data_IF_876732954394
#
_entry.id   IF_876732954394
#
_cell.length_a   1.000
_cell.length_b   1.000
_cell.length_c   1.000
_cell.angle_alpha   90.00
_cell.angle_beta   90.00
_cell.angle_gamma   90.00
#
_symmetry.space_group_name_H-M   'P 1'
#
loop_
_entity.id
_entity.type
_entity.pdbx_description
1 polymer ?
#
# COMPACT_ATOMS: atom_id res chain seq x y z
N UNK A 1 0.34 2.99 19.54
CA UNK A 1 -0.20 2.04 19.13
C UNK A 1 0.51 0.92 18.43
N UNK A 2 -0.14 -0.27 19.47
CA UNK A 2 0.54 -1.46 19.59
C UNK A 2 0.62 -2.14 17.77
N UNK A 3 1.57 -1.76 16.87
CA UNK A 3 1.98 -2.69 15.45
C UNK A 3 2.95 -2.47 15.00
N UNK A 4 4.05 -2.69 15.87
CA UNK A 4 5.73 -2.25 15.81
C UNK A 4 6.41 -3.75 15.38
N UNK A 5 5.59 -4.80 14.79
CA UNK A 5 6.37 -6.03 15.03
C UNK A 5 7.60 -6.17 13.31
N UNK A 6 7.17 -4.77 13.00
CA UNK A 6 7.97 -4.70 11.35
C UNK A 6 8.59 -3.57 11.12
N UNK A 7 9.72 -3.68 10.61
CA UNK A 7 10.50 -2.05 10.26
C UNK A 7 10.74 -2.18 8.75
N UNK A 8 10.32 -0.82 8.23
CA UNK A 8 10.98 -0.90 7.11
C UNK A 8 12.10 -0.03 7.00
N UNK A 9 12.92 -0.71 5.78
CA UNK A 9 14.56 -0.24 6.17
C UNK A 9 14.58 -0.09 4.55
N UNK A 10 15.00 1.06 4.05
CA UNK A 10 15.94 1.57 2.78
C UNK A 10 17.21 1.27 2.28
N UNK A 11 17.68 0.36 1.61
CA UNK A 11 19.07 0.07 1.16
C UNK A 11 19.52 0.52 0.03
N UNK A 12 20.24 1.62 0.11
CA UNK A 12 20.87 2.32 -1.23
C UNK A 12 22.06 1.48 -1.48
N UNK A 13 21.60 0.75 -2.54
CA UNK A 13 21.88 0.36 -4.13
C UNK A 13 22.25 0.75 -4.84
N UNK A 14 23.41 0.66 -5.54
CA UNK A 14 24.20 1.48 -6.53
C UNK A 14 23.80 0.50 -8.03
N UNK A 15 23.30 1.26 -8.98
CA UNK A 15 22.56 0.47 -10.23
C UNK A 15 21.57 -0.65 -9.90
N UNK A 16 20.40 -0.03 -8.87
CA UNK A 16 19.48 -1.02 -8.49
C UNK A 16 18.40 -1.75 -9.55
N UNK A 17 18.15 -0.70 -10.52
CA UNK A 17 17.72 -1.15 -11.68
C UNK A 17 18.39 -2.46 -12.70
N UNK A 18 19.47 -2.29 -12.35
CA UNK A 18 20.44 -3.79 -13.17
C UNK A 18 20.08 -5.23 -12.76
N UNK A 19 20.02 -5.18 -11.38
CA UNK A 19 19.94 -6.18 -10.33
C UNK A 19 18.81 -7.11 -10.27
N UNK A 20 18.96 -8.16 -10.66
CA UNK A 20 17.58 -9.20 -10.66
C UNK A 20 17.11 -9.42 -9.32
N UNK A 21 15.98 -9.64 -9.07
CA UNK A 21 15.11 -10.07 -8.15
C UNK A 21 15.49 -10.43 -7.16
N UNK A 22 16.62 -11.84 -7.59
CA UNK A 22 16.82 -12.91 -6.50
C UNK A 22 18.74 -12.01 -6.28
N UNK A 23 18.82 -10.83 -6.97
CA UNK A 23 20.29 -10.33 -6.66
C UNK A 23 20.00 -9.20 -5.14
N UNK A 24 18.90 -8.87 -5.42
CA UNK A 24 18.30 -7.79 -4.48
C UNK A 24 17.67 -8.95 -3.38
N UNK A 25 16.98 -9.54 -3.33
CA UNK A 25 16.97 -10.84 -1.77
C UNK A 25 17.90 -10.88 -1.38
N UNK A 26 18.77 -11.70 -2.03
CA UNK A 26 20.51 -11.87 -1.27
C UNK A 26 20.73 -10.59 -0.53
N UNK A 27 21.28 -9.52 -1.03
CA UNK A 27 21.95 -8.09 -0.42
C UNK A 27 20.15 -7.95 1.04
N UNK A 28 19.04 -8.01 0.89
CA UNK A 28 17.96 -7.82 1.90
C UNK A 28 18.24 -9.03 2.78
N UNK A 29 18.75 -10.51 2.76
CA UNK A 29 18.82 -11.45 3.48
C UNK A 29 20.20 -10.87 4.40
N UNK A 30 21.14 -10.39 3.91
CA UNK A 30 22.37 -9.79 4.08
C UNK A 30 22.62 -9.18 5.11
N UNK A 31 21.91 -7.98 4.91
CA UNK A 31 21.20 -6.91 5.46
C UNK A 31 20.18 -7.29 6.70
N UNK A 32 19.55 -7.96 6.79
CA UNK A 32 19.10 -8.71 7.81
C UNK A 32 19.94 -9.69 8.91
N UNK A 33 20.32 -10.35 8.58
CA UNK A 33 21.92 -11.14 9.18
C UNK A 33 22.76 -9.92 10.00
N UNK A 34 23.20 -8.96 9.08
CA UNK A 34 23.67 -7.91 10.13
C UNK A 34 23.30 -7.29 10.84
N UNK A 35 21.91 -6.74 10.61
CA UNK A 35 20.92 -6.33 11.84
C UNK A 35 20.68 -7.21 13.17
N UNK A 36 20.48 -8.66 12.63
CA UNK A 36 20.41 -9.72 14.16
C UNK A 36 21.49 -9.42 14.83
N UNK A 37 22.93 -9.97 14.44
CA UNK A 37 24.63 -9.68 14.95
C UNK A 37 24.57 -8.92 15.49
N UNK A 38 24.27 -7.60 15.10
CA UNK A 38 24.26 -6.40 15.87
C UNK A 38 23.16 -6.03 16.58
N UNK A 39 21.89 -6.56 16.62
CA UNK A 39 20.79 -6.22 17.78
C UNK A 39 21.17 -7.14 18.76
N UNK A 40 21.69 -8.76 18.91
CA UNK A 40 21.89 -9.43 19.28
C UNK A 40 22.86 -9.54 20.38
N UNK A 41 24.05 -8.46 19.93
CA UNK A 41 25.33 -8.14 20.46
C UNK A 41 25.18 -7.36 21.60
N UNK A 42 24.23 -6.25 20.87
CA UNK A 42 23.65 -5.24 21.89
C UNK A 42 22.48 -5.61 22.94
N UNK A 43 21.77 -6.64 22.69
CA UNK A 43 20.90 -6.85 23.48
C UNK A 43 21.46 -7.99 24.76
N UNK A 44 22.58 -8.44 24.17
CA UNK A 44 23.35 -9.52 25.61
C UNK A 44 24.46 -8.55 26.20
N UNK A 45 24.84 -7.81 25.68
CA UNK A 45 26.03 -7.21 26.10
C UNK A 45 25.72 -6.05 27.36
N UNK A 46 24.63 -5.54 27.05
CA UNK A 46 23.84 -4.68 27.54
C UNK A 46 22.33 -4.12 28.28
N UNK A 47 21.28 -4.78 27.30
CA UNK A 47 19.90 -4.95 28.06
C UNK A 47 19.78 -5.98 29.25
N UNK A 48 20.25 -7.55 28.36
CA UNK A 48 19.48 -8.57 29.22
C UNK A 48 20.57 -8.73 30.27
N UNK A 49 21.63 -8.23 30.86
CA UNK A 49 22.31 -8.19 31.76
C UNK A 49 21.65 -7.21 33.07
N UNK A 50 21.15 -6.43 32.57
CA UNK A 50 20.47 -5.46 33.38
C UNK A 50 19.21 -5.34 33.86
N UNK A 51 18.76 -6.59 33.13
CA UNK A 51 17.71 -7.35 33.16
C UNK A 51 17.40 -8.65 33.95
N UNK A 52 18.61 -8.75 34.36
CA UNK A 52 18.63 -10.19 34.89
C UNK A 52 18.64 -11.49 33.96
N UNK A 53 18.48 -11.40 33.03
CA UNK A 53 17.94 -12.29 32.09
C UNK A 53 19.30 -12.65 31.29
N UNK A 54 19.45 -14.16 31.62
CA UNK A 54 20.90 -14.66 30.75
C UNK A 54 20.47 -14.66 28.62
N UNK A 55 21.82 -14.19 28.29
CA UNK A 55 22.02 -14.24 27.02
C UNK A 55 21.36 -15.29 26.04
N UNK A 56 21.96 -16.65 26.95
CA UNK A 56 20.97 -17.82 26.43
C UNK A 56 19.66 -17.64 25.93
N UNK A 57 18.75 -16.66 26.98
CA UNK A 57 17.00 -16.92 26.70
C UNK A 57 16.74 -15.59 25.47
N UNK A 58 17.74 -15.19 24.72
CA UNK A 58 17.64 -14.22 23.79
C UNK A 58 17.12 -14.78 22.86
N UNK A 59 15.36 -14.67 22.50
CA UNK A 59 14.71 -15.05 21.18
C UNK A 59 14.31 -14.04 20.44
N UNK A 60 15.12 -12.97 20.40
CA UNK A 60 14.70 -11.54 19.32
C UNK A 60 15.30 -12.05 18.26
N UNK A 61 14.89 -11.90 17.18
CA UNK A 61 15.54 -12.31 15.77
C UNK A 61 14.42 -11.18 14.89
N UNK A 62 14.97 -10.91 13.47
CA UNK A 62 14.40 -10.09 12.86
C UNK A 62 14.39 -10.99 11.30
N UNK A 63 13.39 -11.05 10.65
CA UNK A 63 13.29 -12.03 8.96
C UNK A 63 12.97 -11.20 8.50
N UNK A 64 13.46 -10.88 7.39
CA UNK A 64 12.80 -10.34 6.09
C UNK A 64 11.87 -11.22 5.48
N UNK A 65 10.82 -10.36 5.70
CA UNK A 65 9.68 -10.97 5.05
C UNK A 65 9.03 -10.44 3.83
N UNK A 66 9.76 -8.81 3.42
CA UNK A 66 8.88 -8.59 2.45
C UNK A 66 10.38 -7.71 1.51
N UNK A 67 10.25 -8.07 0.37
CA UNK A 67 11.04 -7.23 -0.66
C UNK A 67 10.43 -6.32 -1.14
N UNK A 68 10.42 -5.33 -1.20
CA UNK A 68 9.80 -3.92 -1.62
C UNK A 68 10.51 -2.99 -2.66
N UNK A 69 10.55 -3.22 -4.04
CA UNK A 69 11.26 -2.07 -5.08
C UNK A 69 11.21 -0.16 -5.04
N UNK A 70 9.99 -0.01 -4.55
CA UNK A 70 9.53 1.06 -4.23
C UNK A 70 8.48 1.19 -3.10
N UNK A 71 8.02 2.11 -2.56
CA UNK A 71 7.07 2.61 -1.26
C UNK A 71 6.96 3.68 -1.20
N UNK A 72 5.52 4.05 -1.15
CA UNK A 72 4.96 5.66 -0.70
C UNK A 72 3.96 5.13 0.71
N UNK A 73 4.62 6.28 1.06
CA UNK A 73 3.94 6.46 2.55
C UNK A 73 3.12 7.89 2.47
N UNK A 74 1.79 7.53 2.60
CA UNK A 74 1.22 9.11 2.97
C UNK A 74 1.16 9.05 4.76
N UNK A 75 0.77 10.45 4.84
CA UNK A 75 0.84 11.48 6.10
C UNK A 75 -0.16 10.73 6.97
N UNK A 76 -0.32 9.62 6.73
CA UNK A 76 -1.90 8.90 8.10
C UNK A 76 -1.33 7.73 7.73
N UNK A 77 -1.39 7.24 9.39
CA UNK A 77 -0.67 5.87 9.78
C UNK A 77 -1.42 4.69 9.42
N UNK A 78 -0.57 4.35 8.77
CA UNK A 78 -1.17 2.97 8.00
C UNK A 78 -1.73 3.15 6.88
N UNK A 79 -1.13 3.93 6.10
CA UNK A 79 -2.02 4.26 4.66
C UNK A 79 -0.37 4.39 4.16
N UNK A 80 -0.09 3.40 3.16
CA UNK A 80 0.99 3.16 2.25
C UNK A 80 0.75 2.18 0.54
N UNK A 81 1.50 2.79 0.09
CA UNK A 81 1.45 1.31 -1.03
C UNK A 81 2.95 1.47 -1.69
N UNK A 82 2.75 0.20 -1.71
CA UNK A 82 4.21 -0.60 -2.21
C UNK A 82 4.14 -1.48 -3.60
N UNK A 83 5.69 -1.80 -4.06
CA UNK A 83 5.49 -2.38 -5.12
C UNK A 83 6.22 -3.90 -4.76
N UNK A 84 5.54 -4.96 -4.28
CA UNK A 84 6.51 -6.46 -4.11
C UNK A 84 7.15 -6.99 -5.11
N UNK A 85 8.25 -6.96 -4.66
CA UNK A 85 8.86 -8.21 -5.66
C UNK A 85 8.79 -9.63 -4.86
N UNK A 86 9.13 -9.55 -3.79
CA UNK A 86 9.37 -11.04 -2.83
C UNK A 86 8.50 -11.08 -1.62
N UNK A 87 7.97 -11.82 -1.50
CA UNK A 87 7.09 -12.03 0.26
C UNK A 87 7.42 -13.77 0.63
N UNK A 88 8.18 -13.79 1.86
CA UNK A 88 8.38 -14.93 2.68
C UNK A 88 9.24 -15.80 1.95
N UNK A 89 10.29 -15.58 1.18
CA UNK A 89 10.94 -16.12 0.39
C UNK A 89 10.79 -16.36 -0.64
N UNK A 90 9.63 -16.02 -1.59
CA UNK A 90 8.89 -16.38 -2.98
C UNK A 90 9.28 -15.15 -3.24
N UNK A 91 9.97 -15.51 -4.77
CA UNK A 91 10.11 -14.06 -5.89
C UNK A 91 8.48 -14.66 -6.69
N UNK A 92 7.81 -13.26 -6.79
CA UNK A 92 6.75 -13.21 -7.77
C UNK A 92 7.39 -13.23 -9.00
N UNK A 93 6.73 -13.50 -9.97
CA UNK A 93 6.77 -13.10 -11.62
C UNK A 93 6.53 -12.24 -11.86
N UNK A 94 6.14 -11.63 -11.95
CA UNK A 94 5.56 -9.67 -11.71
C UNK A 94 5.29 -9.41 -10.70
N UNK A 95 5.87 -7.93 -10.43
CA UNK A 95 6.06 -7.20 -9.42
C UNK A 95 4.39 -6.79 -8.78
N UNK A 96 4.13 -7.19 -7.84
CA UNK A 96 2.44 -6.92 -7.38
C UNK A 96 2.77 -5.60 -6.79
N UNK A 97 1.17 -4.77 -6.81
CA UNK A 97 1.10 -3.47 -6.15
C UNK A 97 -0.04 -3.68 -5.31
N UNK A 98 0.51 -3.14 -4.13
CA UNK A 98 -0.09 -3.87 -2.85
C UNK A 98 -0.62 -2.28 -2.43
N UNK A 99 -1.42 -2.45 -1.48
CA UNK A 99 -2.17 -1.12 -0.60
C UNK A 99 -2.56 -1.92 0.49
N UNK A 100 -2.50 -0.17 1.71
CA UNK A 100 -3.00 -0.46 3.14
C UNK A 100 -3.66 0.89 3.08
N UNK A 101 -4.60 0.77 3.50
CA UNK A 101 -5.09 1.96 4.02
C UNK A 101 -6.13 2.98 3.27
N UNK A 102 -5.72 3.14 1.89
CA UNK A 102 -5.76 3.64 1.16
C UNK A 102 -7.29 3.03 0.27
N UNK A 103 -7.86 4.58 -0.33
CA UNK A 103 -9.28 4.33 -0.96
C UNK A 103 -9.20 3.10 -2.02
N UNK A 104 -8.02 3.13 -2.87
CA UNK A 104 -8.31 2.19 -3.65
C UNK A 104 -8.95 1.02 -3.35
N UNK A 105 -8.69 0.16 -2.20
CA UNK A 105 -8.96 -0.74 -1.70
C UNK A 105 -10.66 -0.87 -0.78
N UNK A 106 -10.76 0.22 -0.70
CA UNK A 106 -11.66 0.86 0.68
C UNK A 106 -13.06 0.32 0.10
N UNK A 107 -14.61 -0.05 0.49
CA UNK A 107 -15.31 -0.74 -0.08
C UNK A 107 -16.10 0.58 -0.22
N UNK A 108 -16.00 1.83 0.84
CA UNK A 108 -16.69 3.00 1.06
C UNK A 108 -16.25 3.58 -0.61
N UNK A 109 -15.27 3.95 -1.43
CA UNK A 109 -15.09 4.75 -2.04
C UNK A 109 -15.79 4.33 -3.38
N UNK A 110 -16.51 5.14 -4.21
CA UNK A 110 -16.59 5.31 -5.65
C UNK A 110 -15.58 4.24 -6.50
N UNK A 111 -16.33 3.46 -7.39
CA UNK A 111 -15.24 3.09 -8.48
C UNK A 111 -14.83 3.75 -9.07
N UNK A 112 -15.00 5.19 -9.57
CA UNK A 112 -14.02 5.92 -10.54
C UNK A 112 -13.04 6.41 -9.74
N UNK A 113 -13.28 6.85 -8.75
CA UNK A 113 -12.54 7.24 -7.92
C UNK A 113 -10.92 6.45 -7.54
N UNK A 114 -11.34 5.13 -7.19
CA UNK A 114 -10.45 4.02 -6.84
C UNK A 114 -9.69 3.35 -8.16
N UNK A 115 -10.56 3.89 -9.65
CA UNK A 115 -9.80 3.67 -10.46
C UNK A 115 -8.57 4.73 -10.93
N UNK A 116 -8.81 5.82 -10.87
CA UNK A 116 -8.32 7.41 -10.87
C UNK A 116 -6.48 7.09 -9.55
N UNK A 117 -7.80 6.39 -8.61
CA UNK A 117 -5.91 7.08 -7.71
C UNK A 117 -5.02 5.17 -7.77
N UNK A 118 -5.17 4.49 -8.10
CA UNK A 118 -4.80 3.47 -8.83
C UNK A 118 -3.97 3.56 -9.67
N UNK A 119 -4.46 4.79 -11.18
CA UNK A 119 -3.58 4.88 -11.82
C UNK A 119 -2.73 5.77 -11.61
N UNK A 120 -2.80 7.12 -10.88
CA UNK A 120 -1.75 8.02 -10.23
C UNK A 120 -0.83 6.81 -9.62
N UNK A 121 -1.35 6.05 -8.48
CA UNK A 121 -0.18 5.75 -8.03
C UNK A 121 0.78 4.11 -8.81
N UNK A 122 0.19 3.31 -9.45
CA UNK A 122 0.91 2.24 -10.44
C UNK A 122 1.29 3.45 -11.40
N UNK A 123 1.20 4.01 -12.62
CA UNK A 123 1.61 4.64 -13.06
C UNK A 123 2.54 6.24 -13.16
N UNK A 124 2.74 6.58 -11.74
CA UNK A 124 2.94 7.92 -12.02
C UNK A 124 4.12 7.83 -10.63
N UNK A 125 3.58 7.42 -9.35
CA UNK A 125 4.25 7.33 -8.38
C UNK A 125 5.26 6.67 -8.12
N UNK A 126 4.89 5.05 -8.30
CA UNK A 126 5.82 3.93 -8.25
C UNK A 126 6.67 3.74 -9.42
N UNK A 127 6.39 4.48 -10.35
CA UNK A 127 7.02 4.28 -12.07
C UNK A 127 8.56 5.42 -11.98
N UNK A 128 9.47 4.51 -11.39
CA UNK A 128 10.80 4.91 -10.94
C UNK A 128 11.74 5.57 -12.67
N UNK A 129 11.05 4.85 -13.44
CA UNK A 129 11.10 5.49 -15.04
C UNK A 129 11.32 6.50 -15.22
N UNK A 130 9.86 7.12 -15.00
CA UNK A 130 9.69 8.54 -15.10
C UNK A 130 10.32 9.77 -14.35
N UNK A 131 10.94 10.66 -15.16
CA UNK A 131 11.20 12.24 -14.51
C UNK A 131 10.06 12.82 -13.85
N UNK A 132 10.07 13.80 -12.24
CA UNK A 132 9.43 14.44 -11.77
C UNK A 132 9.04 15.42 -12.49
N UNK A 133 9.33 16.11 -13.53
CA UNK A 133 8.70 16.75 -14.19
C UNK A 133 7.11 16.26 -15.42
N UNK A 134 7.83 14.99 -15.94
CA UNK A 134 6.61 14.26 -16.92
C UNK A 134 5.63 13.83 -15.62
N UNK A 135 5.88 13.40 -14.40
CA UNK A 135 5.31 12.41 -13.28
C UNK A 135 3.99 13.80 -13.07
N UNK A 136 4.29 14.54 -12.93
CA UNK A 136 3.63 16.31 -13.10
C UNK A 136 2.37 16.16 -14.02
N UNK A 137 2.76 16.33 -15.21
CA UNK A 137 2.58 16.28 -16.73
C UNK A 137 1.56 15.27 -17.03
N UNK A 138 1.82 13.70 -16.65
CA UNK A 138 1.04 12.85 -16.86
C UNK A 138 -0.15 13.00 -15.74
N UNK A 139 0.11 13.19 -14.29
CA UNK A 139 -0.75 13.24 -13.28
C UNK A 139 -1.80 14.56 -13.79
N UNK A 140 -1.54 15.91 -14.50
CA UNK A 140 -2.07 16.28 -14.80
C UNK A 140 -3.52 16.36 -16.11
N UNK A 141 -2.48 15.41 -17.08
CA UNK A 141 -3.32 14.53 -18.11
C UNK A 141 -4.55 13.93 -17.47
N UNK A 142 -4.10 12.72 -16.68
CA UNK A 142 -4.93 11.94 -15.64
C UNK A 142 -6.47 12.42 -15.22
N UNK A 143 -5.62 13.60 -14.58
CA UNK A 143 -6.55 14.41 -13.51
C UNK A 143 -7.64 14.94 -14.62
N UNK A 144 -7.07 15.63 -15.72
CA UNK A 144 -8.50 15.98 -16.87
C UNK A 144 -9.06 15.08 -17.66
N UNK A 145 -8.82 13.80 -18.16
CA UNK A 145 -9.23 12.90 -18.55
C UNK A 145 -10.34 12.55 -17.16
N UNK A 146 -10.18 11.91 -16.24
CA UNK A 146 -11.00 11.62 -14.74
C UNK A 146 -11.87 12.50 -14.76
N UNK A 147 -12.23 13.82 -15.78
CA UNK A 147 -12.89 15.28 -14.69
C UNK A 147 -13.73 14.93 -16.17
N UNK A 148 -13.43 14.86 -16.96
CA UNK A 148 -14.41 14.62 -18.37
C UNK A 148 -15.32 13.04 -18.34
N UNK A 149 -14.65 12.32 -18.08
CA UNK A 149 -15.47 11.27 -17.69
C UNK A 149 -16.16 11.30 -16.67
N UNK A 150 -16.09 11.99 -15.55
CA UNK A 150 -16.96 11.77 -14.37
C UNK A 150 -18.22 13.06 -14.81
N UNK A 151 -18.02 14.02 -15.64
CA UNK A 151 -19.30 14.42 -16.57
C UNK A 151 -20.15 13.47 -17.30
N UNK A 152 -19.28 13.49 -18.07
CA UNK A 152 -19.82 11.72 -18.97
C UNK A 152 -20.89 11.02 -18.28
N UNK A 153 -20.38 10.45 -17.46
CA UNK A 153 -21.09 9.06 -16.39
C UNK A 153 -22.24 10.07 -15.71
N UNK A 154 -22.15 11.21 -14.89
CA UNK A 154 -23.51 12.10 -14.95
C UNK A 154 -24.61 12.46 -16.22
N UNK A 155 -23.90 12.76 -17.28
CA UNK A 155 -24.94 13.48 -18.73
C UNK A 155 -25.40 11.46 -18.72
N UNK A 156 -24.93 10.68 -18.55
CA UNK A 156 -25.33 9.39 -19.02
C UNK A 156 -25.88 8.61 -18.10
N UNK A 157 -26.25 9.03 -17.21
CA UNK A 157 -27.00 9.00 -15.57
C UNK A 157 -26.58 7.39 -15.23
N UNK A 158 -25.32 7.12 -15.84
CA UNK A 158 -24.62 6.08 -15.56
C UNK A 158 -23.92 6.53 -13.68
N UNK A 159 -24.48 6.43 -12.88
CA UNK A 159 -24.46 6.99 -11.27
C UNK A 159 -23.51 5.58 -10.20
N UNK A 160 -23.72 4.37 -10.72
CA UNK A 160 -23.26 3.26 -9.90
C UNK A 160 -22.02 4.00 -9.94
N UNK A 161 -20.61 3.76 -10.88
CA UNK A 161 -19.55 3.71 -10.72
C UNK A 161 -19.20 5.47 -9.93
N UNK A 162 -20.24 6.32 -9.58
CA UNK A 162 -19.49 7.81 -8.88
C UNK A 162 -20.27 7.21 -8.01
N UNK A 163 -21.00 6.78 -7.81
CA UNK A 163 -21.61 7.22 -6.14
C UNK A 163 -20.85 6.07 -5.23
N UNK A 164 -20.81 6.58 -3.80
CA UNK A 164 -20.10 5.83 -3.30
C UNK A 164 -20.88 4.92 -2.11
N UNK A 165 -20.18 3.39 -2.49
CA UNK A 165 -21.46 2.66 -1.85
C UNK A 165 -21.54 2.31 -0.46
N UNK A 166 -22.80 2.51 0.10
CA UNK A 166 -22.94 2.50 2.00
C UNK A 166 -23.63 0.86 2.04
N UNK A 167 -23.18 0.45 3.14
CA UNK A 167 -24.05 -0.57 3.69
C UNK A 167 -25.28 -0.37 4.66
N UNK A 168 -26.38 -0.53 3.97
CA UNK A 168 -27.74 -0.73 4.74
C UNK A 168 -27.99 -1.43 5.63
N UNK A 169 -27.52 -1.21 6.93
CA UNK A 169 -28.10 -2.64 7.78
C UNK A 169 -30.06 -1.89 8.40
N UNK A 170 -31.11 -2.62 8.16
CA UNK A 170 -32.15 -1.97 8.81
C UNK A 170 -32.27 -1.70 7.90
N UNK A 171 -32.92 -1.49 6.72
CA UNK A 171 -33.18 -0.03 5.88
C UNK A 171 -35.19 0.07 5.88
N UNK A 172 -35.50 -0.92 6.68
CA UNK A 172 -37.08 -1.30 7.18
C UNK A 172 -37.38 -0.23 8.76
N UNK A 173 -35.87 0.08 9.09
CA UNK A 173 -36.23 1.03 11.00
C UNK A 173 -36.20 3.03 10.10
N UNK A 174 -35.88 3.14 9.29
CA UNK A 174 -35.65 4.06 8.28
C UNK A 174 -36.88 4.77 6.88
N UNK A 175 -37.42 5.39 7.69
CA UNK A 175 -38.90 6.18 7.04
C UNK A 175 -37.80 6.73 5.86
N UNK A 176 -37.15 7.32 5.68
CA UNK A 176 -35.83 8.17 5.01
C UNK A 176 -35.55 7.14 3.84
N UNK A 177 -35.08 6.28 4.45
CA UNK A 177 -34.78 5.18 3.48
C UNK A 177 -35.10 4.19 2.64
N UNK A 178 -36.50 4.01 3.33
CA UNK A 178 -37.36 3.34 2.36
C UNK A 178 -37.77 3.91 1.45
N UNK A 179 -37.57 5.50 1.14
CA UNK A 179 -37.97 6.45 0.12
C UNK A 179 -36.95 6.66 -0.73
N UNK A 180 -35.71 6.95 -0.32
CA UNK A 180 -34.58 6.52 -1.34
C UNK A 180 -34.49 5.27 -2.05
N UNK A 181 -34.71 4.21 -1.29
CA UNK A 181 -35.11 2.91 -1.72
C UNK A 181 -36.01 2.68 -2.56
N UNK A 182 -36.69 3.40 -2.65
CA UNK A 182 -38.28 3.11 -4.15
C UNK A 182 -37.72 4.82 -4.96
N UNK A 183 -37.05 5.18 -4.42
CA UNK A 183 -36.76 6.36 -5.75
C UNK A 183 -35.74 5.31 -6.60
N UNK A 184 -34.63 5.13 -6.36
CA UNK A 184 -33.60 4.51 -6.86
C UNK A 184 -34.40 3.07 -7.80
N UNK A 185 -35.18 2.35 -7.09
CA UNK A 185 -35.49 1.02 -7.61
C UNK A 185 -37.27 1.50 -8.82
N UNK A 186 -37.69 2.63 -8.56
CA UNK A 186 -38.93 2.59 -9.13
C UNK A 186 -38.15 3.67 -10.61
N UNK A 187 -37.24 3.63 -10.85
CA UNK A 187 -36.67 4.17 -12.08
C UNK A 187 -35.65 3.13 -13.49
N UNK A 188 -36.11 1.50 -12.09
CA UNK A 188 -36.41 0.58 -13.51
C UNK A 188 -37.48 0.41 -14.21
#
# INVERSE_FOLDING_TARGET
TKDTDSLFISIPVKDSEKLSTKEKLKISDKVSEDINNAVTKYLNNYFLPRSNISPDQNATYFKSEMLMDAIMFLDVKKTYAYKLLASKGQIFDKPSIEYTGIQVVRSNAAKLTQDLLREIIENIILNEKVSIKEKLTLATNIVNDFHQKFISYIENLELVDICIPGKWSKADQFINGMMMYNFIMKKE
#
